data_IF_296276352446
#
_entry.id   IF_296276352446
#
_cell.length_a   1.000
_cell.length_b   1.000
_cell.length_c   1.000
_cell.angle_alpha   90.00
_cell.angle_beta   90.00
_cell.angle_gamma   90.00
#
_symmetry.space_group_name_H-M   'P 1'
#
loop_
_entity.id
_entity.type
_entity.pdbx_description
1 polymer ?
#
# COMPACT_ATOMS: atom_id res chain seq x y z
N UNK A 1 -4.40 -14.19 4.01
CA UNK A 1 -4.09 -13.38 3.38
C UNK A 1 -2.97 -11.84 4.15
N UNK A 2 -3.59 -11.72 4.72
CA UNK A 2 -3.00 -10.83 6.40
C UNK A 2 -1.55 -11.59 6.74
N UNK A 3 -2.11 -12.95 7.22
CA UNK A 3 -0.89 -13.83 7.50
C UNK A 3 0.73 -13.57 6.82
N UNK A 4 0.12 -13.46 5.02
CA UNK A 4 1.47 -13.08 4.02
C UNK A 4 1.79 -12.16 3.92
N UNK A 5 1.30 -10.47 4.55
CA UNK A 5 1.91 -9.26 4.19
C UNK A 5 2.66 -9.13 5.37
N UNK A 6 2.33 -10.51 6.56
CA UNK A 6 3.10 -10.06 7.87
C UNK A 6 4.80 -10.64 7.56
N UNK A 7 4.42 -11.60 6.52
CA UNK A 7 6.18 -11.85 6.49
C UNK A 7 6.99 -10.81 5.78
N UNK A 8 6.20 -10.10 5.28
CA UNK A 8 7.52 -8.64 4.85
C UNK A 8 7.26 -7.79 5.26
N UNK A 9 6.00 -7.59 6.03
CA UNK A 9 5.46 -6.11 6.68
C UNK A 9 5.10 -6.43 8.08
N UNK A 10 5.84 -5.44 8.98
CA UNK A 10 6.15 -5.62 10.45
C UNK A 10 5.21 -4.74 11.17
N UNK A 11 4.17 -4.78 11.47
CA UNK A 11 3.42 -3.89 12.32
C UNK A 11 1.82 -3.44 11.45
N UNK A 12 2.04 -2.11 11.25
CA UNK A 12 0.89 -1.45 10.28
C UNK A 12 -0.36 -2.19 9.87
N UNK A 13 -1.04 -2.92 11.13
CA UNK A 13 -2.20 -3.75 11.10
C UNK A 13 -3.78 -2.70 10.63
N UNK A 14 -3.74 -1.52 11.32
CA UNK A 14 -4.59 -0.96 10.99
C UNK A 14 -4.57 -0.31 9.30
N UNK A 15 -3.44 0.21 9.34
CA UNK A 15 -3.30 0.92 7.77
C UNK A 15 -3.13 -0.42 6.61
N UNK A 16 -3.44 -1.34 6.83
CA UNK A 16 -3.44 -2.52 6.10
C UNK A 16 -5.33 -3.05 6.21
N UNK A 17 -5.51 -2.81 6.93
CA UNK A 17 -7.36 -3.16 7.03
C UNK A 17 -7.84 -1.78 6.15
N UNK A 18 -7.29 -0.78 6.52
CA UNK A 18 -8.37 0.53 5.71
C UNK A 18 -7.77 0.68 3.64
N UNK A 19 -6.40 0.37 3.52
CA UNK A 19 -5.92 -0.33 2.57
C UNK A 19 -6.98 -1.47 2.04
N UNK A 20 -7.15 -2.58 2.03
CA UNK A 20 -8.02 -3.56 2.13
C UNK A 20 -9.30 -3.11 1.76
N UNK A 21 -9.96 -2.35 2.52
CA UNK A 21 -11.26 -1.77 2.72
C UNK A 21 -11.71 -1.45 1.84
N UNK A 22 -10.53 -0.02 1.29
CA UNK A 22 -10.74 1.14 0.12
C UNK A 22 -10.15 0.01 -1.12
N UNK A 23 -9.75 -0.92 -1.53
CA UNK A 23 -9.39 -1.66 -2.48
C UNK A 23 -11.06 -3.06 -2.76
N UNK A 24 -11.56 -3.42 -1.75
CA UNK A 24 -12.48 -4.08 -1.87
C UNK A 24 -13.80 -3.20 -2.03
N UNK A 25 -13.93 -1.77 -1.38
CA UNK A 25 -14.88 -0.92 -1.89
C UNK A 25 -15.07 -0.02 -3.37
N UNK A 26 -13.59 -0.26 -4.05
CA UNK A 26 -13.21 0.23 -5.20
C UNK A 26 -12.97 2.18 -4.50
N UNK A 27 -12.81 1.92 -3.72
CA UNK A 27 -11.95 3.27 -3.02
C UNK A 27 -11.01 3.87 -3.31
N UNK A 28 -10.67 5.07 -2.82
CA UNK A 28 -8.87 5.26 -2.76
C UNK A 28 -8.73 6.01 -1.51
N UNK A 29 -6.88 5.51 -1.05
CA UNK A 29 -6.01 5.95 0.02
C UNK A 29 -5.40 6.82 -0.23
N UNK A 30 -4.98 7.73 0.87
CA UNK A 30 -3.58 8.42 0.48
C UNK A 30 -2.95 7.91 1.96
N UNK A 31 -1.89 7.94 1.50
CA UNK A 31 -0.72 7.33 2.25
C UNK A 31 0.06 8.31 3.14
N UNK A 32 -0.07 8.93 4.10
CA UNK A 32 0.68 10.04 5.05
C UNK A 32 1.57 9.20 5.90
N UNK A 33 2.69 10.25 5.98
CA UNK A 33 3.82 9.46 7.20
C UNK A 33 5.05 9.96 6.75
N UNK A 34 6.04 9.64 7.83
CA UNK A 34 7.41 9.83 7.72
C UNK A 34 8.14 9.06 5.83
N UNK A 35 9.19 9.34 5.45
CA UNK A 35 9.81 8.45 4.62
C UNK A 35 10.80 7.37 5.40
N UNK A 36 10.61 6.15 4.75
CA UNK A 36 11.37 5.20 5.55
C UNK A 36 10.19 3.88 5.94
N UNK A 37 9.30 4.41 5.82
CA UNK A 37 7.79 3.55 6.86
C UNK A 37 7.65 2.62 5.65
N UNK A 38 8.11 2.11 4.92
CA UNK A 38 7.76 0.91 3.98
C UNK A 38 6.35 1.66 3.18
N UNK A 39 6.25 2.52 3.10
CA UNK A 39 5.17 2.35 2.19
C UNK A 39 5.00 2.31 0.63
N UNK A 40 5.82 1.79 -0.03
CA UNK A 40 5.93 1.66 -1.45
C UNK A 40 5.91 0.14 -1.19
N UNK A 41 7.02 -0.27 0.01
CA UNK A 41 6.91 -2.21 -0.26
C UNK A 41 5.28 -2.54 0.64
N UNK A 42 4.82 -2.03 0.99
CA UNK A 42 3.66 -2.72 1.57
C UNK A 42 2.17 -2.36 0.40
N UNK A 43 2.27 -1.20 -0.59
CA UNK A 43 1.39 -1.34 -1.42
C UNK A 43 1.82 -2.31 -2.27
N UNK A 44 3.38 -2.22 -2.77
CA UNK A 44 3.43 -3.62 -4.10
C UNK A 44 2.98 -4.97 -3.32
N UNK A 45 3.40 -4.98 -2.07
CA UNK A 45 3.07 -6.45 -1.52
C UNK A 45 1.91 -6.71 -1.54
N UNK A 46 0.85 -5.55 -1.52
CA UNK A 46 -0.94 -6.31 -1.17
C UNK A 46 -1.16 -6.20 -2.77
N UNK A 47 -0.59 -5.64 -3.37
CA UNK A 47 -0.56 -5.58 -5.43
C UNK A 47 -0.32 -7.27 -5.73
N UNK A 48 0.99 -7.75 -5.24
CA UNK A 48 1.06 -8.96 -5.84
C UNK A 48 0.65 -10.33 -4.87
N UNK A 49 -0.15 -9.86 -3.13
CA UNK A 49 -0.60 -10.58 -3.14
C UNK A 49 -2.11 -10.79 -3.43
N UNK A 50 -2.92 -9.92 -3.69
CA UNK A 50 -4.15 -9.63 -4.40
C UNK A 50 -3.78 -10.44 -6.16
N UNK A 51 -3.04 -10.51 -6.71
CA UNK A 51 -2.80 -10.83 -7.88
C UNK A 51 -3.42 -9.36 -8.96
N UNK A 52 -3.08 -8.27 -8.64
CA UNK A 52 -3.45 -7.02 -9.01
C UNK A 52 -1.99 -6.03 -10.08
N UNK A 53 -2.64 -5.55 -10.69
CA UNK A 53 -1.33 -4.89 -11.53
C UNK A 53 -0.57 -3.32 -10.76
N UNK A 54 0.53 -3.05 -10.68
CA UNK A 54 1.02 -2.11 -9.57
C UNK A 54 1.85 -1.32 -10.35
N UNK A 55 1.57 -0.01 -10.17
CA UNK A 55 2.24 1.31 -11.10
C UNK A 55 2.11 2.53 -9.92
N UNK A 56 3.86 2.48 -10.05
CA UNK A 56 4.17 3.64 -9.11
C UNK A 56 4.38 5.40 -10.20
N UNK A 57 3.60 5.96 -9.72
CA UNK A 57 4.09 6.88 -10.57
C UNK A 57 4.57 7.91 -9.42
N UNK A 58 6.14 8.76 -9.70
CA UNK A 58 6.46 9.80 -8.79
C UNK A 58 5.72 10.99 -9.28
N UNK A 59 5.15 11.53 -8.32
CA UNK A 59 4.86 13.17 -8.90
C UNK A 59 6.33 14.10 -8.88
N UNK A 60 6.85 14.43 -9.78
CA UNK A 60 8.40 15.96 -9.39
C UNK A 60 7.45 16.64 -9.45
N UNK A 61 8.52 17.71 -9.51
CA UNK A 61 7.58 19.37 -9.03
C UNK A 61 7.34 19.68 -11.03
N UNK A 62 7.74 19.33 -11.57
CA UNK A 62 7.31 19.70 -12.97
C UNK A 62 5.88 18.71 -13.43
N UNK A 63 5.94 18.24 -12.61
CA UNK A 63 4.54 17.41 -13.22
C UNK A 63 3.16 18.08 -11.70
N UNK A 64 3.51 18.88 -11.19
CA UNK A 64 2.67 19.79 -9.77
C UNK A 64 2.26 21.21 -10.49
#
# INVERSE_FOLDING_TARGET
MVEELHKVIIGQDAVIEQILAAIFTGGHCLLVGVPGLAKTLLVSTIARILDCEFKRIQFTPDLM
#
